data_IF_041568912815
#
_entry.id   IF_041568912815
#
_cell.length_a   1.000
_cell.length_b   1.000
_cell.length_c   1.000
_cell.angle_alpha   90.00
_cell.angle_beta   90.00
_cell.angle_gamma   90.00
#
_symmetry.space_group_name_H-M   'P 1'
#
loop_
_entity.id
_entity.type
_entity.pdbx_description
1 polymer ?
#
# COMPACT_ATOMS: atom_id res chain seq x y z
N UNK A 1 15.65 -35.48 -24.72
CA UNK A 1 16.19 -33.64 -24.02
C UNK A 1 16.59 -34.50 -23.02
N UNK A 2 17.74 -33.78 -22.94
CA UNK A 2 18.80 -34.19 -21.51
C UNK A 2 18.53 -33.02 -20.77
N UNK A 3 18.18 -33.71 -19.76
CA UNK A 3 18.09 -32.46 -18.35
C UNK A 3 19.77 -32.74 -17.78
N UNK A 4 20.95 -31.36 -18.05
CA UNK A 4 21.90 -31.37 -16.73
C UNK A 4 21.62 -30.72 -15.92
N UNK A 5 21.68 -31.58 -14.69
CA UNK A 5 21.23 -30.87 -13.57
C UNK A 5 22.52 -29.49 -13.22
N UNK A 6 22.52 -28.32 -13.51
CA UNK A 6 22.95 -27.40 -13.66
C UNK A 6 23.30 -27.10 -11.82
N UNK A 7 24.47 -27.76 -11.32
CA UNK A 7 24.65 -28.00 -10.22
C UNK A 7 25.34 -26.30 -9.28
N UNK A 8 24.01 -25.32 -8.82
CA UNK A 8 24.47 -24.37 -8.40
C UNK A 8 25.74 -24.37 -7.20
N UNK A 9 26.61 -24.86 -7.32
CA UNK A 9 27.53 -25.08 -6.51
C UNK A 9 29.08 -23.94 -7.18
N UNK A 10 29.73 -23.37 -6.54
CA UNK A 10 30.90 -22.90 -7.28
C UNK A 10 31.70 -24.14 -7.58
N UNK A 11 32.85 -23.93 -8.78
CA UNK A 11 33.45 -25.04 -9.02
C UNK A 11 34.79 -25.12 -7.40
N UNK A 12 35.02 -26.12 -7.09
CA UNK A 12 35.95 -26.65 -6.06
C UNK A 12 37.05 -25.40 -6.14
N UNK A 13 37.64 -25.39 -7.27
CA UNK A 13 39.17 -24.53 -6.95
C UNK A 13 38.68 -22.92 -7.18
N UNK A 14 37.30 -22.09 -6.72
CA UNK A 14 36.65 -21.23 -6.98
C UNK A 14 36.39 -21.20 -5.51
N UNK A 15 35.66 -22.08 -4.66
CA UNK A 15 35.17 -21.88 -3.50
C UNK A 15 36.03 -22.26 -2.38
N UNK A 16 37.41 -23.01 -2.85
CA UNK A 16 38.59 -23.27 -1.75
C UNK A 16 39.50 -21.67 -1.85
N UNK A 17 39.92 -21.07 -0.80
CA UNK A 17 40.73 -19.86 -1.48
C UNK A 17 41.99 -20.29 -1.32
N UNK A 18 43.01 -21.72 -0.29
CA UNK A 18 44.03 -22.33 -1.08
C UNK A 18 43.82 -22.68 -2.30
N UNK A 19 43.10 -23.55 -2.96
CA UNK A 19 43.17 -23.82 -4.47
C UNK A 19 43.32 -22.82 -5.53
N UNK A 20 42.33 -21.53 -5.13
CA UNK A 20 42.37 -20.33 -5.72
C UNK A 20 43.65 -19.75 -5.75
N UNK A 21 44.36 -19.71 -5.03
CA UNK A 21 45.75 -19.18 -4.62
C UNK A 21 46.64 -20.16 -5.39
N UNK A 22 46.29 -21.77 -4.97
CA UNK A 22 47.16 -22.85 -5.78
C UNK A 22 47.56 -22.20 -7.65
N UNK A 23 46.24 -22.16 -8.23
CA UNK A 23 45.90 -22.06 -9.47
C UNK A 23 46.53 -20.67 -9.97
N UNK A 24 46.15 -19.38 -8.99
CA UNK A 24 47.03 -18.17 -9.09
C UNK A 24 48.02 -18.33 -9.45
N UNK A 25 48.71 -18.91 -8.66
CA UNK A 25 50.76 -19.20 -8.47
C UNK A 25 50.72 -19.94 -9.73
N UNK A 26 50.25 -21.16 -10.15
CA UNK A 26 50.54 -22.18 -11.39
C UNK A 26 50.35 -21.56 -12.75
N UNK A 27 49.05 -20.35 -13.09
CA UNK A 27 49.36 -19.56 -13.81
C UNK A 27 50.27 -18.51 -14.10
N UNK A 28 50.44 -17.49 -13.22
CA UNK A 28 51.72 -16.95 -12.65
C UNK A 28 53.27 -17.79 -13.32
N UNK A 29 53.13 -18.85 -12.80
CA UNK A 29 54.39 -19.53 -13.32
C UNK A 29 54.32 -19.56 -14.84
N UNK A 30 53.52 -20.15 -15.66
CA UNK A 30 53.08 -20.96 -16.74
C UNK A 30 53.21 -19.43 -18.33
N UNK A 31 53.49 -18.22 -17.61
CA UNK A 31 53.37 -17.33 -18.85
C UNK A 31 51.70 -17.27 -19.57
N UNK A 32 50.09 -18.00 -18.65
CA UNK A 32 49.34 -18.37 -19.31
C UNK A 32 48.86 -16.98 -18.80
N UNK A 33 48.11 -16.08 -19.55
CA UNK A 33 46.67 -15.10 -19.54
C UNK A 33 45.83 -15.81 -18.05
N UNK A 34 45.97 -14.26 -17.16
CA UNK A 34 44.68 -14.96 -16.11
C UNK A 34 43.20 -14.53 -16.88
N UNK A 35 42.97 -14.03 -17.68
CA UNK A 35 41.19 -13.53 -18.13
C UNK A 35 40.67 -14.64 -18.25
N UNK A 36 41.21 -15.41 -18.71
CA UNK A 36 39.86 -16.77 -19.03
C UNK A 36 39.42 -16.98 -17.29
N UNK A 37 40.22 -17.29 -16.29
CA UNK A 37 40.52 -17.46 -15.06
C UNK A 37 39.21 -16.60 -14.25
N UNK A 38 39.87 -15.05 -14.29
CA UNK A 38 39.00 -14.28 -13.59
C UNK A 38 37.52 -14.45 -14.59
N UNK A 39 36.98 -14.15 -16.22
CA UNK A 39 36.04 -14.04 -16.51
C UNK A 39 35.17 -15.80 -16.17
N UNK A 40 35.79 -16.63 -15.36
CA UNK A 40 35.22 -17.82 -15.25
C UNK A 40 34.52 -17.66 -13.47
N UNK A 41 35.67 -17.16 -12.74
CA UNK A 41 35.05 -16.49 -11.65
C UNK A 41 33.52 -15.17 -11.68
N UNK A 42 33.75 -14.17 -12.59
CA UNK A 42 32.85 -13.43 -12.80
C UNK A 42 31.59 -14.03 -13.16
N UNK A 43 31.76 -14.89 -14.35
CA UNK A 43 30.64 -15.75 -14.47
C UNK A 43 29.49 -16.63 -13.68
N UNK A 44 30.84 -17.19 -12.75
CA UNK A 44 29.94 -18.18 -11.79
C UNK A 44 29.34 -17.58 -10.85
N UNK A 45 29.41 -15.74 -10.32
CA UNK A 45 28.98 -15.24 -9.27
C UNK A 45 27.65 -14.10 -10.23
N UNK A 46 28.13 -14.04 -11.29
CA UNK A 46 26.98 -13.73 -12.45
C UNK A 46 26.00 -14.24 -12.63
N UNK A 47 25.66 -15.60 -12.68
CA UNK A 47 24.84 -16.66 -12.48
C UNK A 47 23.78 -16.76 -10.82
N UNK A 48 24.81 -16.39 -9.66
CA UNK A 48 23.95 -16.82 -8.65
C UNK A 48 23.29 -15.32 -8.34
N UNK A 49 23.71 -14.73 -8.85
CA UNK A 49 23.17 -13.02 -8.35
C UNK A 49 22.25 -12.18 -8.96
N UNK A 50 21.94 -12.83 -10.43
CA UNK A 50 21.26 -13.00 -11.32
C UNK A 50 19.24 -13.08 -11.22
N UNK A 51 19.81 -14.39 -10.62
CA UNK A 51 18.28 -14.77 -9.85
C UNK A 51 18.05 -14.04 -8.62
N UNK A 52 18.86 -13.21 -7.67
CA UNK A 52 18.53 -12.74 -6.83
C UNK A 52 18.20 -11.04 -7.43
N UNK A 53 19.10 -10.57 -8.06
CA UNK A 53 18.42 -9.13 -8.54
C UNK A 53 16.81 -9.42 -9.44
N UNK A 54 16.67 -10.68 -9.62
CA UNK A 54 15.07 -10.74 -10.15
C UNK A 54 14.66 -10.96 -8.96
N UNK A 55 14.81 -11.56 -8.42
CA UNK A 55 13.90 -11.57 -6.73
C UNK A 55 13.56 -10.19 -6.14
N UNK A 56 14.98 -9.21 -6.31
CA UNK A 56 14.96 -8.07 -5.52
C UNK A 56 13.84 -6.75 -6.63
N UNK A 57 13.52 -7.28 -7.78
CA UNK A 57 13.03 -6.65 -9.15
C UNK A 57 11.58 -6.91 -8.60
N UNK A 58 11.06 -7.90 -8.81
CA UNK A 58 9.35 -8.41 -8.50
C UNK A 58 9.38 -7.97 -6.54
N UNK A 59 10.54 -7.80 -6.28
CA UNK A 59 9.24 -7.87 -4.37
C UNK A 59 9.74 -6.25 -4.49
N UNK A 60 10.20 -5.52 -5.14
CA UNK A 60 10.35 -4.05 -5.04
C UNK A 60 8.89 -3.70 -5.90
N UNK A 61 8.50 -4.23 -6.88
CA UNK A 61 7.28 -4.07 -7.50
C UNK A 61 6.19 -4.40 -6.97
N UNK A 62 6.16 -5.56 -5.62
CA UNK A 62 5.26 -5.80 -5.08
C UNK A 62 5.16 -5.22 -4.41
N UNK A 63 6.12 -4.48 -2.93
CA UNK A 63 5.73 -3.39 -2.50
C UNK A 63 5.33 -1.79 -2.57
N UNK A 64 5.45 -1.61 -4.21
CA UNK A 64 4.75 -0.74 -4.84
C UNK A 64 3.46 -0.46 -4.33
N UNK A 65 2.75 -1.96 -5.51
CA UNK A 65 1.70 -2.37 -5.52
C UNK A 65 0.63 -2.35 -4.38
N UNK A 66 1.87 -2.52 -3.24
CA UNK A 66 0.79 -2.75 -1.53
C UNK A 66 0.86 -1.50 -1.30
N UNK A 67 1.91 -0.34 -1.58
CA UNK A 67 1.99 0.78 -1.29
C UNK A 67 0.46 1.50 -2.15
N UNK A 68 0.22 1.36 -3.11
CA UNK A 68 -0.45 1.57 -4.61
C UNK A 68 -1.94 1.38 -3.62
N UNK A 69 -2.42 0.16 -2.73
CA UNK A 69 -3.32 -0.24 -2.45
C UNK A 69 -3.24 -0.01 -1.06
N UNK A 70 -2.28 0.18 -0.11
CA UNK A 70 -2.74 0.92 1.03
C UNK A 70 -2.71 2.57 0.79
N UNK A 71 -2.72 3.20 0.20
CA UNK A 71 -3.62 4.80 -0.27
C UNK A 71 -4.37 4.66 -0.58
N UNK A 72 -4.85 4.11 -1.48
CA UNK A 72 -6.10 3.70 -1.70
C UNK A 72 -6.95 3.22 -0.53
N UNK A 73 -6.76 2.51 0.18
CA UNK A 73 -7.69 2.49 1.48
C UNK A 73 -7.53 3.42 2.76
N UNK A 74 -6.60 4.14 2.76
CA UNK A 74 -5.89 5.11 3.62
C UNK A 74 -7.55 6.33 2.90
N UNK A 75 -7.27 6.26 1.84
CA UNK A 75 -7.86 8.15 1.26
C UNK A 75 -9.30 7.25 1.34
N UNK A 76 -9.98 6.32 1.11
CA UNK A 76 -11.18 5.39 1.14
C UNK A 76 -11.76 5.99 2.84
N UNK A 77 -10.96 5.07 3.97
CA UNK A 77 -11.12 5.33 4.73
C UNK A 77 -11.09 6.73 5.41
N UNK A 78 -11.03 7.72 4.96
CA UNK A 78 -10.73 9.28 5.45
C UNK A 78 -12.11 9.69 4.90
N UNK A 79 -12.21 9.49 3.83
CA UNK A 79 -14.02 10.05 2.82
C UNK A 79 -15.01 9.38 4.04
N UNK A 80 -14.99 8.14 4.09
CA UNK A 80 -15.85 7.94 5.28
C UNK A 80 -16.01 8.12 6.57
N UNK A 81 -15.18 8.17 7.35
CA UNK A 81 -14.91 8.89 8.42
C UNK A 81 -15.67 10.29 8.50
N UNK A 82 -14.82 11.34 7.20
CA UNK A 82 -15.50 12.44 7.55
C UNK A 82 -16.88 12.59 6.84
N UNK A 83 -17.51 11.29 5.91
CA UNK A 83 -18.99 11.66 6.06
C UNK A 83 -19.85 11.06 7.44
N UNK A 84 -19.28 10.59 8.10
CA UNK A 84 -20.03 10.20 9.53
C UNK A 84 -20.16 10.94 10.58
N UNK A 85 -18.77 12.50 10.42
CA UNK A 85 -18.81 13.16 11.26
C UNK A 85 -20.26 14.23 10.83
N UNK A 86 -20.67 14.36 9.82
CA UNK A 86 -22.36 14.97 9.07
C UNK A 86 -23.51 14.33 10.12
N UNK A 87 -23.86 14.87 10.70
CA UNK A 87 -24.91 15.07 11.75
C UNK A 87 -26.30 16.01 10.72
N UNK A 88 -27.56 15.29 10.58
CA UNK A 88 -28.63 15.50 10.15
C UNK A 88 -29.15 17.04 10.90
N UNK A 89 -29.08 17.99 9.71
CA UNK A 89 -30.24 19.47 10.01
C UNK A 89 -31.19 19.02 10.72
N UNK A 90 -31.74 19.01 11.88
CA UNK A 90 -33.50 19.38 12.12
C UNK A 90 -34.41 20.35 10.89
N UNK A 91 -35.59 19.62 10.72
CA UNK A 91 -35.75 20.40 9.32
C UNK A 91 -36.94 21.33 9.70
N UNK A 92 -36.48 22.42 10.38
CA UNK A 92 -37.22 23.39 10.75
C UNK A 92 -37.88 24.31 9.56
N UNK A 93 -37.24 24.72 8.48
CA UNK A 93 -37.65 24.98 7.52
C UNK A 93 -39.12 24.69 6.43
N UNK A 94 -39.12 22.89 6.74
CA UNK A 94 -40.35 22.50 6.43
C UNK A 94 -41.30 22.76 7.59
N UNK A 95 -41.20 22.61 8.87
CA UNK A 95 -42.14 23.02 9.74
C UNK A 95 -42.53 24.15 9.64
N UNK A 96 -41.77 25.12 9.50
CA UNK A 96 -42.25 26.82 9.17
C UNK A 96 -43.19 26.85 8.25
N UNK A 97 -42.98 26.14 7.33
CA UNK A 97 -43.93 26.05 5.59
C UNK A 97 -45.19 25.64 5.97
N UNK A 98 -45.07 24.48 6.84
CA UNK A 98 -46.19 23.60 6.78
C UNK A 98 -47.41 24.13 7.83
N UNK A 99 -46.55 25.19 8.82
CA UNK A 99 -47.51 26.16 9.77
C UNK A 99 -48.31 27.60 9.05
N UNK A 100 -47.13 27.81 8.03
CA UNK A 100 -47.74 28.85 7.59
C UNK A 100 -49.03 28.91 6.36
N UNK A 101 -49.03 27.41 5.64
CA UNK A 101 -49.92 27.20 4.90
C UNK A 101 -51.20 26.23 5.78
N UNK A 102 -51.12 26.01 7.02
CA UNK A 102 -52.32 25.43 8.01
C UNK A 102 -53.02 26.89 8.33
N UNK A 103 -52.21 27.82 8.95
CA UNK A 103 -52.83 29.10 9.34
C UNK A 103 -53.64 30.01 8.06
N UNK A 104 -52.73 29.79 7.34
CA UNK A 104 -53.34 30.93 5.59
C UNK A 104 -54.19 30.14 5.34
N UNK A 105 -54.74 28.76 5.08
CA UNK A 105 -55.87 28.09 4.79
C UNK A 105 -56.80 28.74 5.34
N UNK A 106 -56.65 28.24 7.10
CA UNK A 106 -57.65 28.69 8.15
C UNK A 106 -58.25 29.90 7.71
N UNK A 107 -57.58 30.95 7.70
CA UNK A 107 -58.00 32.50 7.57
C UNK A 107 -58.87 32.91 6.15
N UNK A 108 -58.32 31.76 5.31
CA UNK A 108 -59.31 32.01 3.68
C UNK A 108 -60.49 31.03 3.83
N UNK A 109 -60.44 29.88 4.60
CA UNK A 109 -61.29 29.17 4.77
C UNK A 109 -62.33 30.27 5.56
N UNK A 110 -62.58 30.94 6.72
CA UNK A 110 -62.98 31.88 7.47
C UNK A 110 -63.84 32.82 6.63
N UNK A 111 -62.86 33.31 5.86
CA UNK A 111 -63.58 34.30 5.49
C UNK A 111 -64.33 33.83 4.19
N UNK A 112 -64.58 32.86 3.66
CA UNK A 112 -65.35 32.58 2.29
C UNK A 112 -66.43 31.90 3.03
N UNK A 113 -66.42 31.68 4.47
CA UNK A 113 -67.46 31.20 5.24
C UNK A 113 -68.61 31.90 5.25
N UNK A 114 -67.76 33.33 6.11
CA UNK A 114 -68.47 34.59 6.36
C UNK A 114 -69.25 35.24 5.15
N UNK A 115 -68.67 34.88 4.09
CA UNK A 115 -69.65 35.37 2.50
C UNK A 115 -70.72 34.77 2.33
N UNK A 116 -70.99 33.22 2.45
CA UNK A 116 -72.16 32.24 2.81
C UNK A 116 -72.71 32.43 3.51
N UNK A 117 -72.16 32.78 5.04
CA UNK A 117 -73.45 32.76 5.97
C UNK A 117 -73.11 33.76 7.24
N UNK A 118 -73.52 34.98 6.85
CA UNK A 118 -73.40 35.74 7.74
C UNK A 118 -73.97 36.24 9.10
N UNK A 119 -74.98 35.40 9.47
CA UNK A 119 -75.80 35.37 10.61
C UNK A 119 -74.92 34.24 11.57
N UNK A 120 -73.72 33.41 10.90
CA UNK A 120 -73.05 32.64 12.05
C UNK A 120 -71.66 32.75 12.22
N UNK A 121 -71.39 34.13 12.04
CA UNK A 121 -69.86 34.61 12.37
C UNK A 121 -69.37 34.33 13.54
N UNK A 122 -69.57 33.96 14.85
CA UNK A 122 -68.87 33.41 15.81
C UNK A 122 -68.78 31.80 15.56
N UNK A 123 -69.77 31.00 15.19
CA UNK A 123 -69.34 29.55 15.10
C UNK A 123 -68.18 29.04 13.56
N UNK A 124 -68.42 30.23 12.32
CA UNK A 124 -67.14 30.29 11.87
C UNK A 124 -66.00 30.82 12.05
N UNK A 125 -65.64 31.57 12.89
CA UNK A 125 -64.58 31.83 13.99
C UNK A 125 -64.04 30.81 14.68
N UNK A 126 -65.04 30.16 15.29
CA UNK A 126 -64.60 28.51 16.13
C UNK A 126 -64.38 27.54 15.48
N UNK A 127 -64.85 27.75 14.24
CA UNK A 127 -64.45 26.31 13.45
C UNK A 127 -63.30 26.48 12.37
N UNK A 128 -63.00 27.91 12.32
CA UNK A 128 -61.69 28.04 11.86
C UNK A 128 -60.49 27.63 12.27
N UNK A 129 -60.70 28.21 13.50
CA UNK A 129 -59.41 28.23 15.00
C UNK A 129 -59.34 26.89 15.03
N UNK A 130 -60.48 25.96 15.42
CA UNK A 130 -60.24 24.12 15.54
C UNK A 130 -59.51 24.01 14.56
N UNK A 131 -59.73 24.16 13.10
CA UNK A 131 -59.21 23.91 12.03
C UNK A 131 -57.29 24.35 12.15
N UNK A 132 -57.27 25.59 12.06
CA UNK A 132 -56.20 25.82 12.60
C UNK A 132 -55.30 25.08 13.25
N UNK A 133 -55.97 25.15 14.29
CA UNK A 133 -54.91 24.59 15.85
C UNK A 133 -54.96 22.67 15.61
N UNK A 134 -56.10 21.99 14.74
CA UNK A 134 -55.71 21.19 14.50
C UNK A 134 -54.43 20.89 13.27
N UNK A 135 -54.53 21.49 11.94
CA UNK A 135 -53.64 21.23 11.04
C UNK A 135 -52.02 21.72 11.93
N UNK A 136 -52.04 22.32 13.09
CA UNK A 136 -50.82 22.94 13.32
C UNK A 136 -50.03 21.99 14.06
N UNK A 137 -51.07 21.07 15.16
CA UNK A 137 -50.68 19.84 15.85
C UNK A 137 -50.49 18.13 14.93
N UNK A 138 -51.14 18.42 13.88
CA UNK A 138 -50.81 17.68 12.34
C UNK A 138 -49.47 18.15 11.74
N UNK A 139 -49.12 19.10 11.25
CA UNK A 139 -48.21 19.26 10.64
C UNK A 139 -46.70 19.25 11.47
N UNK A 140 -47.10 19.37 12.94
CA UNK A 140 -46.06 19.29 13.91
C UNK A 140 -45.93 17.64 14.13
N UNK A 141 -47.01 17.00 14.25
CA UNK A 141 -46.78 15.69 14.14
C UNK A 141 -45.94 15.16 13.09
N UNK A 142 -46.26 15.09 11.54
CA UNK A 142 -45.65 14.81 10.64
C UNK A 142 -44.26 15.04 10.59
N UNK A 143 -43.79 16.45 10.78
CA UNK A 143 -42.17 17.17 11.47
C UNK A 143 -41.53 16.34 11.88
N UNK A 144 -42.29 16.08 13.50
CA UNK A 144 -41.53 14.63 14.71
C UNK A 144 -41.42 13.21 13.80
N UNK A 145 -42.42 12.63 13.21
CA UNK A 145 -42.47 11.48 12.67
C UNK A 145 -41.08 11.33 11.68
N UNK A 146 -40.82 12.57 10.45
CA UNK A 146 -40.49 12.24 9.56
C UNK A 146 -39.15 12.45 10.16
N UNK A 147 -38.65 13.37 11.19
CA UNK A 147 -37.65 13.54 11.76
C UNK A 147 -37.06 12.40 12.90
N UNK A 148 -37.74 11.77 13.19
CA UNK A 148 -37.01 9.67 13.62
C UNK A 148 -37.12 9.09 12.86
N UNK A 149 -38.12 9.02 11.80
CA UNK A 149 -37.55 8.54 10.99
C UNK A 149 -36.07 8.40 10.19
N UNK A 150 -35.84 9.81 9.70
CA UNK A 150 -33.96 9.99 9.53
C UNK A 150 -33.99 9.86 10.26
N UNK A 151 -33.69 9.73 12.03
CA UNK A 151 -33.09 9.66 12.88
C UNK A 151 -32.08 7.71 12.59
N UNK A 152 -33.39 7.17 12.86
CA UNK A 152 -33.15 5.91 12.43
C UNK A 152 -32.40 4.94 11.03
N UNK A 153 -32.80 5.90 10.23
CA UNK A 153 -31.95 5.77 8.49
C UNK A 153 -30.79 6.10 8.81
N UNK A 154 -29.81 7.56 9.64
CA UNK A 154 -28.79 7.46 10.13
C UNK A 154 -28.83 6.88 10.82
N UNK A 155 -28.94 6.25 12.02
CA UNK A 155 -28.56 5.66 12.88
C UNK A 155 -27.64 4.34 11.96
N UNK A 156 -28.88 3.50 11.36
CA UNK A 156 -28.56 2.64 10.06
C UNK A 156 -27.08 2.55 9.71
N UNK A 157 -27.02 3.83 8.76
CA UNK A 157 -26.09 3.80 8.06
C UNK A 157 -25.31 4.34 8.85
N UNK A 158 -24.83 5.04 9.91
CA UNK A 158 -23.55 4.83 10.74
C UNK A 158 -23.34 3.95 11.34
N UNK A 159 -23.89 2.92 11.99
CA UNK A 159 -23.80 1.53 12.48
C UNK A 159 -23.15 0.86 10.96
N UNK A 160 -23.67 0.52 10.03
CA UNK A 160 -22.80 0.00 8.71
C UNK A 160 -21.98 0.88 8.48
N UNK A 161 -21.44 1.72 8.29
CA UNK A 161 -20.42 2.40 7.86
C UNK A 161 -19.06 2.88 9.38
N UNK A 162 -19.59 2.17 10.26
CA UNK A 162 -18.57 1.80 11.46
C UNK A 162 -18.09 0.46 11.23
N UNK A 163 -19.00 -0.06 10.82
CA UNK A 163 -18.72 -1.66 10.35
C UNK A 163 -17.89 -1.91 9.16
N UNK A 164 -18.08 -1.19 7.82
CA UNK A 164 -17.43 -0.97 6.86
C UNK A 164 -15.58 -0.42 7.30
N UNK A 165 -15.70 0.78 7.75
CA UNK A 165 -14.47 1.57 8.78
C UNK A 165 -13.77 0.43 9.60
N UNK A 166 -14.13 -0.28 10.26
CA UNK A 166 -13.73 -1.33 11.38
C UNK A 166 -13.12 -2.66 10.11
N UNK A 167 -13.81 -2.78 9.13
CA UNK A 167 -13.28 -3.52 8.39
C UNK A 167 -11.68 -3.55 7.50
N UNK A 168 -12.21 -2.34 6.90
CA UNK A 168 -10.55 -1.03 6.09
C UNK A 168 -9.39 -1.34 7.15
N UNK A 169 -9.98 -0.91 8.32
CA UNK A 169 -8.91 -1.04 9.28
C UNK A 169 -7.87 -2.08 9.44
N UNK A 170 -8.27 -2.73 9.45
CA UNK A 170 -8.40 -4.24 9.84
C UNK A 170 -7.35 -5.05 8.31
N UNK A 171 -7.80 -4.89 7.15
CA UNK A 171 -7.58 -5.07 5.96
C UNK A 171 -5.95 -4.09 5.83
N UNK A 172 -5.79 -2.66 6.49
CA UNK A 172 -4.77 -1.90 6.48
C UNK A 172 -3.98 -2.63 7.06
N UNK A 173 -4.60 -2.95 8.29
CA UNK A 173 -2.89 -3.14 9.67
C UNK A 173 -2.01 -4.73 8.57
N UNK A 174 -3.26 -5.74 7.95
CA UNK A 174 -3.13 -6.86 7.65
C UNK A 174 -2.09 -6.58 6.18
N UNK A 175 -2.34 -5.67 5.47
CA UNK A 175 -1.35 -5.34 4.39
C UNK A 175 0.08 -4.33 5.23
N UNK A 176 -0.24 -3.77 6.02
CA UNK A 176 1.00 -3.29 6.82
C UNK A 176 1.90 -4.27 7.02
N UNK A 177 1.39 -5.22 7.87
CA UNK A 177 2.03 -6.68 8.37
C UNK A 177 2.93 -7.70 7.07
N UNK A 178 2.09 -7.24 5.91
CA UNK A 178 2.27 -7.86 4.51
C UNK A 178 3.57 -7.40 3.89
N UNK A 179 3.02 -6.08 4.08
CA UNK A 179 4.52 -5.06 3.86
C UNK A 179 5.93 -5.00 4.44
N UNK A 180 5.56 -5.22 5.79
CA UNK A 180 7.15 -5.50 6.67
C UNK A 180 7.54 -6.77 6.37
N UNK A 181 7.15 -7.40 5.99
CA UNK A 181 7.34 -8.77 5.67
C UNK A 181 8.14 -8.94 4.52
N UNK A 182 7.53 -8.36 3.21
CA UNK A 182 8.57 -8.13 1.97
C UNK A 182 9.70 -7.37 1.99
N UNK A 183 9.13 -6.80 2.69
CA UNK A 183 10.40 -5.13 2.86
C UNK A 183 11.78 -5.85 3.71
N UNK A 184 11.48 -6.87 4.79
CA UNK A 184 12.57 -7.52 5.34
C UNK A 184 13.01 -8.47 4.71
N UNK A 185 12.20 -9.30 3.89
CA UNK A 185 12.47 -10.39 2.82
C UNK A 185 13.91 -9.85 1.97
N UNK A 186 13.01 -8.26 0.98
CA UNK A 186 14.11 -7.86 0.16
C UNK A 186 15.65 -7.25 1.01
N UNK A 187 15.89 -6.69 1.70
CA UNK A 187 16.93 -6.37 3.15
C UNK A 187 17.11 -7.27 3.06
N UNK A 188 17.16 -8.66 3.34
CA UNK A 188 17.53 -9.67 3.36
C UNK A 188 18.31 -10.49 2.75
N UNK A 189 17.81 -10.53 1.27
CA UNK A 189 18.08 -10.31 -0.30
C UNK A 189 19.44 -9.32 -0.71
N UNK A 190 19.07 -8.52 -0.56
CA UNK A 190 19.82 -7.29 -0.70
C UNK A 190 21.24 -7.36 -0.33
N UNK A 191 21.11 -8.11 1.18
CA UNK A 191 22.08 -7.87 1.73
C UNK A 191 22.96 -9.25 1.08
N UNK A 192 22.64 -10.39 0.98
CA UNK A 192 22.69 -11.36 0.34
C UNK A 192 23.64 -11.29 -1.19
N UNK A 193 23.10 -10.34 -2.09
CA UNK A 193 23.34 -9.98 -3.76
C UNK A 193 24.94 -9.21 -2.81
N UNK A 194 24.71 -8.20 -2.02
CA UNK A 194 25.87 -7.33 -1.54
C UNK A 194 27.29 -8.24 -1.12
N UNK A 195 26.60 -9.15 -0.24
CA UNK A 195 28.09 -10.17 0.43
C UNK A 195 28.53 -10.95 -1.04
N UNK A 196 27.67 -11.88 -2.00
CA UNK A 196 28.31 -12.10 -3.04
C UNK A 196 29.32 -11.37 -3.72
N UNK A 197 28.59 -10.29 -4.42
CA UNK A 197 29.58 -9.05 -5.06
C UNK A 197 31.21 -9.08 -4.35
N UNK A 198 30.92 -8.77 -3.22
CA UNK A 198 32.20 -8.57 -2.20
C UNK A 198 32.92 -9.97 -2.10
N UNK A 199 32.42 -10.49 -2.30
CA UNK A 199 32.91 -12.15 -2.00
C UNK A 199 34.09 -12.26 -3.39
N UNK A 200 32.95 -12.14 -4.55
CA UNK A 200 33.38 -12.05 -6.04
C UNK A 200 34.52 -11.04 -6.16
N UNK A 201 35.02 -9.93 -5.35
CA UNK A 201 35.63 -8.82 -5.92
C UNK A 201 36.75 -9.33 -4.67
N UNK A 202 36.23 -10.19 -4.00
CA UNK A 202 37.75 -10.64 -2.62
C UNK A 202 38.43 -11.16 -3.57
N UNK A 203 37.54 -12.44 -4.56
CA UNK A 203 38.01 -13.58 -4.79
C UNK A 203 39.21 -13.10 -6.27
N UNK A 204 38.58 -12.75 -7.31
CA UNK A 204 39.00 -11.68 -7.95
C UNK A 204 40.09 -10.78 -7.05
N UNK A 205 39.98 -10.22 -6.34
CA UNK A 205 42.03 -9.36 -6.06
C UNK A 205 43.08 -10.29 -5.86
N UNK A 206 42.31 -11.25 -5.01
CA UNK A 206 43.13 -12.43 -4.27
C UNK A 206 44.36 -13.05 -5.50
N UNK A 207 42.97 -13.76 -6.35
CA UNK A 207 43.77 -14.21 -7.70
C UNK A 207 44.52 -13.46 -8.09
N UNK A 208 44.21 -11.83 -8.48
CA UNK A 208 45.21 -11.07 -9.53
C UNK A 208 46.42 -11.05 -8.38
N UNK A 209 46.45 -10.77 -7.23
CA UNK A 209 47.75 -10.59 -6.34
C UNK A 209 48.77 -11.58 -6.32
N UNK A 210 47.88 -12.94 -6.18
CA UNK A 210 49.00 -13.87 -6.12
C UNK A 210 49.41 -14.48 -7.75
N UNK A 211 48.76 -14.36 -8.52
CA UNK A 211 49.19 -13.99 -10.29
C UNK A 211 50.15 -13.75 -10.35
N UNK A 212 50.36 -11.87 -10.10
CA UNK A 212 51.15 -11.08 -10.44
C UNK A 212 53.02 -11.37 -9.24
N UNK A 213 52.08 -11.98 -8.02
CA UNK A 213 53.70 -12.54 -7.24
C UNK A 213 54.51 -13.56 -7.57
N UNK A 214 53.73 -14.30 -8.05
CA UNK A 214 54.66 -15.54 -9.06
C UNK A 214 55.13 -15.31 -9.90
N UNK A 215 54.28 -14.59 -10.63
CA UNK A 215 54.97 -13.45 -12.39
C UNK A 215 56.37 -13.22 -11.97
N UNK A 216 56.09 -11.85 -11.13
CA UNK A 216 57.68 -10.92 -10.53
C UNK A 216 58.13 -11.96 -9.68
N UNK A 217 58.29 -13.28 -9.18
CA UNK A 217 59.20 -14.22 -8.41
C UNK A 217 59.92 -14.78 -10.12
N UNK A 218 59.00 -15.24 -10.49
CA UNK A 218 59.57 -16.26 -12.00
C UNK A 218 60.53 -15.15 -12.53
N UNK A 219 59.77 -13.88 -12.79
CA UNK A 219 60.88 -12.65 -13.79
C UNK A 219 62.46 -12.51 -12.84
N UNK A 220 62.26 -12.32 -12.21
CA UNK A 220 63.27 -12.20 -11.10
C UNK A 220 63.94 -13.48 -11.15
N UNK A 221 64.02 -14.52 -11.15
CA UNK A 221 65.07 -15.89 -11.34
C UNK A 221 65.16 -15.85 -12.64
N UNK A 222 64.21 -15.46 -13.49
CA UNK A 222 64.56 -15.53 -14.56
C UNK A 222 66.39 -14.46 -15.06
N UNK A 223 65.97 -13.21 -14.63
CA UNK A 223 66.84 -12.14 -14.82
C UNK A 223 68.51 -12.62 -13.53
N UNK A 224 68.32 -13.14 -12.55
CA UNK A 224 69.68 -13.84 -12.00
C UNK A 224 69.77 -14.68 -12.36
N UNK A 225 69.56 -15.69 -13.03
CA UNK A 225 69.69 -16.82 -14.25
C UNK A 225 71.11 -16.46 -15.15
N UNK A 226 69.82 -15.12 -15.98
CA UNK A 226 71.03 -14.63 -17.04
C UNK A 226 72.47 -13.53 -16.93
N UNK A 227 72.57 -13.71 -15.31
CA UNK A 227 73.48 -12.79 -15.18
C UNK A 227 74.44 -13.78 -14.37
N UNK A 228 74.52 -14.74 -14.22
CA UNK A 228 75.04 -16.00 -13.63
C UNK A 228 75.70 -16.84 -14.46
N UNK A 229 76.08 -16.73 -15.54
CA UNK A 229 76.69 -17.59 -17.12
C UNK A 229 77.27 -16.57 -17.69
#
# INVERSE_FOLDING_TARGET
>A
MNNIPINTALPDWIANESLLRDEAVLFGLSDARPDEKLAAIRLAFAAQTASLEKQLEQGHETVGDLNGSLDKATHELAQLTQQADTLPRPPIGWALLGLGLSVGGSVALAILLQQQLPNLTLLTIILAGVLAVSGCIGTLLLAVAHHRAQLVQHQHRTTSQAATIKTLRQQLSSWQAEKSRQVANLYAAEARLTQLNATRDRLLRLFESEYNLARSVRDRVNENLLYSE
#
